data_IF_967621691910
#
_entry.id   IF_967621691910
#
_cell.length_a   1.000
_cell.length_b   1.000
_cell.length_c   1.000
_cell.angle_alpha   90.00
_cell.angle_beta   90.00
_cell.angle_gamma   90.00
#
_symmetry.space_group_name_H-M   'P 1'
#
loop_
_entity.id
_entity.type
_entity.pdbx_description
1 polymer ?
#
# COMPACT_ATOMS: atom_id res chain seq x y z
N UNK A 1 13.43 -43.09 44.01
CA UNK A 1 11.45 -43.10 44.15
C UNK A 1 11.33 -41.46 43.93
N UNK A 2 10.52 -40.75 43.27
CA UNK A 2 10.14 -39.65 43.18
C UNK A 2 9.37 -38.78 43.91
N UNK A 3 9.82 -37.28 44.34
CA UNK A 3 8.86 -36.65 44.41
C UNK A 3 9.39 -35.06 43.43
N UNK A 4 8.35 -35.25 42.20
CA UNK A 4 7.56 -34.96 41.81
C UNK A 4 7.22 -33.73 42.02
N UNK A 5 7.05 -32.86 41.23
CA UNK A 5 6.19 -31.53 40.92
C UNK A 5 6.74 -30.34 42.01
N UNK A 6 6.84 -29.23 41.65
CA UNK A 6 5.94 -28.62 40.93
C UNK A 6 6.20 -26.92 40.99
N UNK A 7 7.73 -27.00 40.18
CA UNK A 7 8.24 -25.52 39.60
C UNK A 7 8.69 -25.80 37.95
N UNK A 8 7.56 -26.52 37.50
CA UNK A 8 7.18 -26.25 35.51
C UNK A 8 5.89 -25.47 35.27
N UNK A 9 5.27 -24.90 36.53
CA UNK A 9 4.58 -23.56 36.03
C UNK A 9 4.45 -22.81 36.41
N UNK A 10 5.90 -21.56 36.11
CA UNK A 10 6.00 -20.77 35.75
C UNK A 10 6.68 -20.08 34.27
N UNK A 11 6.46 -21.40 33.44
CA UNK A 11 6.21 -20.71 31.98
C UNK A 11 5.32 -19.82 31.83
N UNK A 12 5.35 -18.34 32.75
CA UNK A 12 4.67 -17.43 32.04
C UNK A 12 4.81 -16.93 30.30
N UNK A 13 4.08 -17.76 29.70
CA UNK A 13 3.90 -17.62 27.98
C UNK A 13 3.71 -15.67 27.70
N UNK A 14 4.51 -14.92 27.90
CA UNK A 14 4.32 -13.77 27.70
C UNK A 14 3.76 -13.58 25.94
N UNK A 15 2.53 -13.75 26.14
CA UNK A 15 1.87 -13.54 24.97
C UNK A 15 2.10 -11.53 24.22
N UNK A 16 3.30 -11.73 23.79
CA UNK A 16 2.91 -10.65 23.02
C UNK A 16 1.72 -10.18 22.18
N UNK A 17 0.66 -9.07 22.25
CA UNK A 17 -0.02 -8.88 21.63
C UNK A 17 0.45 -7.67 20.91
N UNK A 18 1.25 -7.76 19.35
CA UNK A 18 1.20 -6.69 18.89
C UNK A 18 0.06 -6.43 17.70
N UNK A 19 -0.42 -5.24 18.37
CA UNK A 19 -1.43 -4.30 17.42
C UNK A 19 -0.47 -3.77 15.90
N UNK A 20 -0.69 -4.15 15.30
CA UNK A 20 0.00 -3.17 14.37
C UNK A 20 -0.67 -1.93 14.13
N UNK A 21 -0.02 -0.86 14.43
CA UNK A 21 -0.86 1.02 14.07
C UNK A 21 -1.24 0.79 12.80
N UNK A 22 -2.98 1.08 12.65
CA UNK A 22 -3.71 1.46 11.57
C UNK A 22 -3.96 2.67 11.43
N UNK A 23 -3.76 3.15 9.75
CA UNK A 23 -4.51 4.61 9.33
C UNK A 23 -5.06 4.49 8.23
N UNK A 24 -5.67 5.75 8.01
CA UNK A 24 -6.82 6.01 6.83
C UNK A 24 -6.45 6.34 5.66
N UNK A 25 -6.49 6.10 4.93
CA UNK A 25 -6.20 6.83 3.53
C UNK A 25 -7.26 6.63 2.58
N UNK A 26 -7.73 7.43 1.20
CA UNK A 26 -8.41 7.02 0.37
C UNK A 26 -7.69 7.24 -0.91
N UNK A 27 -8.07 5.92 -1.39
CA UNK A 27 -7.89 5.47 -2.80
C UNK A 27 -8.52 5.77 -3.89
N UNK A 28 -8.70 6.78 -4.75
CA UNK A 28 -9.65 6.74 -5.58
C UNK A 28 -8.68 7.03 -7.07
N UNK A 29 -9.88 7.18 -8.12
CA UNK A 29 -9.23 7.18 -9.81
C UNK A 29 -9.57 5.57 -10.13
N UNK A 30 -8.39 5.50 -11.27
CA UNK A 30 -8.55 4.43 -11.93
C UNK A 30 -7.94 3.19 -11.42
N UNK A 31 -8.57 2.83 -10.40
CA UNK A 31 -8.16 1.70 -9.46
C UNK A 31 -9.41 0.32 -9.62
N UNK A 32 -8.78 -0.66 -9.35
CA UNK A 32 -9.91 -1.91 -9.32
C UNK A 32 -10.89 -1.71 -8.50
N UNK A 33 -10.53 -1.18 -7.15
CA UNK A 33 -11.19 -0.80 -5.79
C UNK A 33 -10.77 0.35 -5.43
N UNK A 34 -11.68 1.40 -5.49
CA UNK A 34 -11.66 2.45 -4.94
C UNK A 34 -12.57 2.67 -3.90
N UNK A 35 -11.72 3.42 -2.66
CA UNK A 35 -12.73 3.82 -1.92
C UNK A 35 -11.85 4.52 0.08
N UNK A 36 -12.04 4.60 0.73
CA UNK A 36 -11.53 4.96 2.36
C UNK A 36 -10.91 3.08 2.09
N UNK A 37 -10.07 3.58 2.62
CA UNK A 37 -8.75 1.96 3.22
C UNK A 37 -8.32 2.48 4.63
N UNK A 38 -8.75 1.68 5.16
CA UNK A 38 -7.52 1.14 6.60
C UNK A 38 -6.87 -0.01 6.23
N UNK A 39 -5.79 0.60 6.62
CA UNK A 39 -4.61 -0.16 6.20
C UNK A 39 -3.25 -0.13 7.50
N UNK A 40 -2.38 -0.74 7.62
CA UNK A 40 -1.37 -0.71 8.30
C UNK A 40 -0.22 0.36 8.19
N UNK A 41 -0.05 1.55 9.25
CA UNK A 41 0.95 2.53 8.83
C UNK A 41 1.87 2.03 8.41
N UNK A 42 2.74 0.77 8.22
CA UNK A 42 3.87 0.44 7.65
C UNK A 42 3.32 0.50 5.94
N UNK A 43 2.12 0.53 5.27
CA UNK A 43 1.81 0.13 4.05
C UNK A 43 2.03 1.11 2.84
N UNK A 44 3.16 0.81 2.12
CA UNK A 44 3.43 1.65 1.47
C UNK A 44 2.61 2.11 -0.09
N UNK A 45 2.83 3.10 -0.75
CA UNK A 45 1.74 3.15 -2.02
C UNK A 45 1.50 2.04 -2.60
N UNK A 46 2.54 1.38 -3.27
CA UNK A 46 2.62 -0.03 -4.26
C UNK A 46 1.60 -0.75 -3.17
N UNK A 47 1.74 -1.11 -2.04
CA UNK A 47 1.32 -1.80 -1.25
C UNK A 47 -0.53 -1.38 -1.16
N UNK A 48 -0.07 -0.12 -0.99
CA UNK A 48 -2.42 0.27 -1.03
C UNK A 48 -2.71 -0.01 -2.72
N UNK A 49 -1.52 0.06 -3.80
CA UNK A 49 -2.31 0.04 -4.66
C UNK A 49 -2.47 -1.14 -5.30
N UNK A 50 -1.93 -2.64 -4.71
CA UNK A 50 -1.93 -3.67 -4.67
C UNK A 50 -3.21 -3.81 -3.94
N UNK A 51 -3.45 -3.69 -2.65
CA UNK A 51 -4.60 -4.13 -1.84
C UNK A 51 -5.75 -3.65 -2.38
N UNK A 52 -5.77 -2.83 -3.08
CA UNK A 52 -6.63 -1.84 -4.07
C UNK A 52 -7.24 -2.81 -5.46
N UNK A 53 -6.49 -3.94 -5.63
CA UNK A 53 -6.60 -4.52 -6.59
C UNK A 53 -5.90 -4.41 -8.32
N UNK A 54 -4.99 -3.56 -7.92
CA UNK A 54 -4.09 -2.67 -9.10
C UNK A 54 -4.62 -1.53 -10.22
N UNK A 55 -4.13 -1.11 -11.08
CA UNK A 55 -4.71 -0.29 -12.31
C UNK A 55 -5.62 -0.35 -12.86
N UNK A 56 -6.54 0.20 -13.11
CA UNK A 56 -7.78 0.00 -14.32
C UNK A 56 -6.90 0.93 -15.61
N UNK A 57 -7.67 -0.26 -16.72
CA UNK A 57 -6.98 0.25 -18.17
C UNK A 57 -7.56 1.53 -18.13
N UNK A 58 -6.66 2.44 -18.72
CA UNK A 58 -7.40 4.16 -18.23
C UNK A 58 -6.63 5.17 -17.74
N UNK A 59 -6.38 4.54 -16.54
CA UNK A 59 -5.59 4.86 -15.33
C UNK A 59 -4.14 5.31 -16.03
N UNK A 60 -3.52 6.36 -15.59
CA UNK A 60 -1.58 6.68 -15.38
C UNK A 60 -0.88 6.11 -14.32
N UNK A 61 -0.36 5.24 -13.56
CA UNK A 61 0.47 4.88 -12.86
C UNK A 61 2.03 5.55 -12.72
N UNK A 62 1.97 6.44 -13.71
CA UNK A 62 3.16 6.77 -14.26
C UNK A 62 2.87 8.41 -13.36
N UNK A 63 1.86 9.05 -12.99
CA UNK A 63 1.56 10.27 -12.52
C UNK A 63 0.56 10.15 -11.72
N UNK A 64 0.51 9.39 -10.54
CA UNK A 64 -0.27 8.96 -9.47
C UNK A 64 -0.30 10.47 -8.83
N UNK A 65 -1.35 10.96 -7.90
CA UNK A 65 -1.19 11.74 -7.34
C UNK A 65 -1.40 12.08 -5.88
N UNK A 66 -0.91 12.27 -5.03
CA UNK A 66 -1.33 12.24 -3.48
C UNK A 66 -1.23 13.64 -3.24
N UNK A 67 -2.60 13.61 -2.20
CA UNK A 67 -2.73 14.60 -1.85
C UNK A 67 -2.67 14.85 -0.02
N UNK A 68 -2.22 16.03 0.41
CA UNK A 68 -1.84 16.14 1.83
C UNK A 68 -2.45 17.09 2.29
N UNK A 69 -3.51 17.43 3.28
CA UNK A 69 -3.65 18.74 4.28
C UNK A 69 -2.50 19.04 5.19
N UNK A 70 -1.62 19.57 5.45
CA UNK A 70 -0.70 20.17 6.16
C UNK A 70 -1.26 21.08 6.38
N UNK A 71 -1.72 21.62 8.01
CA UNK A 71 -1.68 22.99 8.98
C UNK A 71 -2.54 23.91 7.60
N UNK A 72 -3.52 23.53 7.26
CA UNK A 72 -5.02 24.03 6.54
C UNK A 72 -4.61 24.17 4.97
N UNK A 73 -3.03 24.02 4.88
CA UNK A 73 -2.53 24.04 3.28
C UNK A 73 -2.35 22.57 2.97
N UNK A 74 -3.27 23.12 1.43
CA UNK A 74 -2.86 21.74 0.31
C UNK A 74 -1.28 21.38 0.07
N UNK A 75 -0.58 20.27 0.32
CA UNK A 75 0.29 20.12 -0.92
C UNK A 75 0.18 18.86 -1.42
N UNK A 76 0.31 18.88 -2.78
CA UNK A 76 0.45 18.04 -3.95
C UNK A 76 1.84 17.59 -4.86
N UNK A 77 1.83 16.21 -4.80
CA UNK A 77 3.01 15.33 -5.07
C UNK A 77 2.55 14.65 -6.08
N UNK A 78 3.01 14.74 -7.44
CA UNK A 78 2.84 13.67 -8.62
C UNK A 78 3.84 12.64 -8.49
N UNK A 79 3.62 11.19 -8.08
CA UNK A 79 4.37 10.02 -8.18
C UNK A 79 4.43 8.98 -9.77
N UNK A 80 5.43 8.36 -9.85
CA UNK A 80 5.86 7.43 -10.76
C UNK A 80 5.78 6.10 -10.19
N UNK A 81 4.94 5.56 -9.90
CA UNK A 81 4.83 3.79 -9.65
C UNK A 81 5.90 3.27 -10.30
N UNK A 82 5.58 3.68 -11.74
CA UNK A 82 6.26 2.46 -12.36
C UNK A 82 7.96 2.43 -12.25
N UNK A 83 8.38 3.75 -12.12
CA UNK A 83 9.78 3.63 -11.33
C UNK A 83 10.27 3.01 -10.02
N UNK A 84 9.11 3.07 -9.02
CA UNK A 84 8.87 2.08 -7.96
C UNK A 84 9.28 0.97 -8.00
N UNK A 85 8.61 0.34 -8.97
CA UNK A 85 8.44 -0.96 -8.95
C UNK A 85 9.89 -1.74 -9.62
N UNK A 86 10.14 -0.28 -10.94
CA UNK A 86 11.41 -1.16 -11.55
C UNK A 86 12.88 -0.16 -10.32
N UNK A 87 12.59 -0.35 -9.36
CA UNK A 87 13.27 -0.12 -8.11
C UNK A 87 14.29 1.24 -8.53
N UNK A 88 13.89 2.00 -9.35
CA UNK A 88 14.79 3.15 -9.97
C UNK A 88 14.45 4.19 -8.69
N UNK A 89 13.53 4.17 -7.86
CA UNK A 89 13.08 5.16 -7.33
C UNK A 89 12.63 4.37 -5.90
N UNK A 90 12.74 5.11 -4.35
CA UNK A 90 12.00 4.13 -3.31
C UNK A 90 10.93 4.65 -3.31
N UNK A 91 10.32 3.87 -2.54
CA UNK A 91 8.53 3.72 -2.17
C UNK A 91 8.36 4.76 -1.40
N UNK A 92 7.20 4.53 -1.26
CA UNK A 92 6.50 5.90 -0.68
C UNK A 92 5.99 5.54 0.98
N UNK A 93 6.11 6.05 1.83
CA UNK A 93 5.18 5.46 3.12
C UNK A 93 4.22 6.76 2.84
N UNK A 94 2.98 6.00 3.52
CA UNK A 94 1.57 6.94 4.02
C UNK A 94 1.35 7.24 4.86
N UNK A 95 0.53 8.22 4.94
CA UNK A 95 -0.01 8.99 6.24
C UNK A 95 -1.22 9.48 6.34
N UNK A 96 -1.62 9.19 7.56
CA UNK A 96 -3.33 9.14 7.97
C UNK A 96 -3.86 10.51 7.10
N UNK A 97 -4.93 10.29 6.53
CA UNK A 97 -5.99 11.16 5.54
C UNK A 97 -5.79 11.65 4.19
N UNK A 98 -4.32 10.96 3.42
CA UNK A 98 -4.01 11.15 2.42
C UNK A 98 -4.91 11.11 1.77
N UNK A 99 -5.07 11.72 0.47
CA UNK A 99 -5.76 11.10 -0.80
C UNK A 99 -5.15 10.80 -2.04
N UNK A 100 -5.54 10.13 -2.25
CA UNK A 100 -4.07 9.22 -3.47
C UNK A 100 -5.10 9.08 -4.52
N UNK A 101 -4.83 9.21 -5.51
CA UNK A 101 -5.47 8.64 -6.92
C UNK A 101 -4.59 8.42 -8.29
N UNK A 102 -5.37 7.76 -8.85
CA UNK A 102 -4.22 7.36 -10.08
C UNK A 102 -5.57 8.40 -11.17
N UNK A 103 -4.85 9.01 -12.08
CA UNK A 103 -5.91 10.33 -12.67
C UNK A 103 -6.01 9.13 -14.35
N UNK A 104 -7.24 9.49 -14.61
CA UNK A 104 -8.07 9.23 -15.75
C UNK A 104 -7.48 10.40 -16.93
N UNK A 105 -7.01 9.43 -17.93
CA UNK A 105 -6.44 10.52 -19.25
C UNK A 105 -7.36 10.10 -20.19
N UNK A 106 -7.56 11.00 -20.93
CA UNK A 106 -9.05 10.72 -22.23
C UNK A 106 -7.84 10.18 -23.57
N UNK A 107 -6.34 10.41 -23.66
CA UNK A 107 -5.35 9.41 -24.03
C UNK A 107 -4.72 8.74 -22.61
N UNK A 108 -4.99 7.56 -22.87
CA UNK A 108 -4.30 6.44 -22.19
C UNK A 108 -2.49 6.79 -22.16
N UNK A 109 -1.92 6.86 -21.35
CA UNK A 109 -0.65 6.67 -20.67
C UNK A 109 0.19 6.17 -20.67
N UNK A 110 -0.46 4.92 -21.07
CA UNK A 110 -0.30 3.30 -20.72
C UNK A 110 -1.04 2.32 -21.77
N UNK A 111 -0.37 1.62 -22.24
CA UNK A 111 -1.49 0.30 -23.29
C UNK A 111 -2.26 -0.58 -22.03
N UNK A 112 -2.73 -1.64 -22.52
CA UNK A 112 -3.82 -2.39 -21.72
C UNK A 112 -2.70 -3.37 -21.06
N UNK A 113 -1.69 -3.75 -22.14
CA UNK A 113 -0.44 -4.55 -22.22
C UNK A 113 0.37 -4.31 -20.96
N UNK A 114 0.85 -3.06 -20.93
CA UNK A 114 1.54 -2.23 -20.07
C UNK A 114 0.72 -2.19 -18.56
N UNK A 115 -0.18 -1.74 -18.59
CA UNK A 115 -1.04 -2.42 -17.50
C UNK A 115 -1.15 -3.10 -16.78
N UNK A 116 -1.65 -4.43 -17.59
CA UNK A 116 -1.17 -5.90 -16.91
C UNK A 116 0.24 -6.40 -16.36
N UNK A 117 1.08 -5.70 -17.27
CA UNK A 117 2.39 -5.77 -16.96
C UNK A 117 2.67 -5.15 -15.44
N UNK A 118 2.64 -4.18 -15.19
CA UNK A 118 2.39 -3.27 -14.46
C UNK A 118 1.68 -3.81 -12.81
N UNK A 119 0.52 -4.42 -12.90
CA UNK A 119 -0.15 -4.98 -12.37
C UNK A 119 0.37 -6.47 -11.87
N UNK A 120 0.74 -7.10 -12.70
CA UNK A 120 1.60 -8.28 -12.15
C UNK A 120 2.85 -8.27 -11.76
N UNK A 121 3.50 -7.18 -11.55
CA UNK A 121 4.38 -6.45 -10.43
C UNK A 121 4.29 -6.00 -9.33
N UNK A 122 3.56 -6.24 -9.17
CA UNK A 122 2.62 -5.51 -7.49
C UNK A 122 2.93 -6.29 -6.71
N UNK A 123 2.90 -7.57 -6.61
CA UNK A 123 3.13 -8.86 -5.74
C UNK A 123 4.36 -9.17 -5.89
N UNK A 124 5.08 -9.17 -6.80
CA UNK A 124 6.95 -9.86 -7.29
C UNK A 124 7.13 -9.17 -6.07
N UNK A 125 7.03 -6.90 -6.44
CA UNK A 125 7.59 -6.10 -5.70
C UNK A 125 7.49 -5.83 -4.33
N UNK A 126 6.19 -6.75 -3.61
CA UNK A 126 5.95 -6.42 -2.72
C UNK A 126 6.92 -7.98 -1.66
N UNK A 127 7.50 -8.61 -2.71
CA UNK A 127 7.80 -10.42 -1.70
C UNK A 127 6.46 -10.77 -1.70
N UNK A 128 5.52 -10.79 -1.70
CA UNK A 128 3.96 -11.81 -1.96
C UNK A 128 4.07 -12.55 -3.24
N UNK A 129 4.77 -13.38 -2.75
CA UNK A 129 4.60 -14.62 -3.90
C UNK A 129 3.16 -15.40 -3.53
N UNK A 130 2.32 -15.32 -4.87
CA UNK A 130 1.00 -16.51 -4.94
C UNK A 130 1.24 -18.11 -4.29
#
# INVERSE_FOLDING_TARGET
>A
MRKIATILALLLSVQILVSAEEITVRMLGMVKDPGVKKIEKKTSLIGLIHLSGGAKLGGCPKSIMIKEVINGKQKLREVNAVSIVDYKTPDIDLVEGQTIWIPENVIPCMTKDQIDAFNARLPEYLGIEQ
#
